data_IF_021512610269
#
_entry.id   IF_021512610269
#
_cell.length_a   1.000
_cell.length_b   1.000
_cell.length_c   1.000
_cell.angle_alpha   90.00
_cell.angle_beta   90.00
_cell.angle_gamma   90.00
#
_symmetry.space_group_name_H-M   'P 1'
#
loop_
_entity.id
_entity.type
_entity.pdbx_description
1 polymer ?
#
# COMPACT_ATOMS: atom_id res chain seq x y z
N UNK A 1 13.88 -8.06 -8.93
CA UNK A 1 14.67 -6.58 -9.43
C UNK A 1 14.38 -5.29 -8.52
N UNK A 2 15.24 -4.61 -7.51
CA UNK A 2 14.85 -3.56 -6.72
C UNK A 2 14.51 -2.70 -7.28
N UNK A 3 15.47 -2.26 -8.05
CA UNK A 3 15.01 -0.73 -8.93
C UNK A 3 13.80 -0.62 -9.95
N UNK A 4 13.72 -1.78 -10.42
CA UNK A 4 12.22 -1.74 -10.97
C UNK A 4 10.99 -1.40 -10.31
N UNK A 5 11.38 -2.45 -8.93
CA UNK A 5 10.04 -2.00 -8.15
C UNK A 5 9.70 -0.74 -8.01
N UNK A 6 10.76 -0.27 -7.29
CA UNK A 6 10.80 0.95 -6.49
C UNK A 6 10.61 2.29 -7.62
N UNK A 7 10.95 2.08 -8.65
CA UNK A 7 10.18 2.87 -10.03
C UNK A 7 8.77 2.63 -9.98
N UNK A 8 8.53 1.42 -9.95
CA UNK A 8 6.92 0.75 -10.26
C UNK A 8 6.37 1.59 -9.24
N UNK A 9 6.74 1.50 -7.63
CA UNK A 9 6.09 2.42 -6.53
C UNK A 9 5.61 3.74 -6.48
N UNK A 10 7.20 4.44 -7.33
CA UNK A 10 6.98 6.33 -7.70
C UNK A 10 6.04 6.32 -8.62
N UNK A 11 6.11 5.62 -10.02
CA UNK A 11 4.88 6.57 -10.74
C UNK A 11 3.55 5.73 -10.37
N UNK A 12 3.34 4.77 -9.56
CA UNK A 12 1.95 4.82 -9.00
C UNK A 12 1.40 5.37 -7.83
N UNK A 13 2.42 5.89 -7.33
CA UNK A 13 2.87 6.90 -6.08
C UNK A 13 2.06 8.16 -6.19
N UNK A 14 2.46 8.61 -7.62
CA UNK A 14 1.87 9.37 -8.53
C UNK A 14 0.87 9.61 -8.71
N UNK A 15 0.31 8.50 -9.48
CA UNK A 15 -1.18 8.39 -10.02
C UNK A 15 -1.74 8.33 -8.76
N UNK A 16 -1.85 7.86 -7.35
CA UNK A 16 -2.77 8.25 -6.39
C UNK A 16 -2.82 9.38 -5.53
N UNK A 17 -1.62 10.44 -5.94
CA UNK A 17 -2.00 11.85 -5.46
C UNK A 17 -3.23 12.63 -6.23
N UNK A 18 -3.09 12.15 -7.40
CA UNK A 18 -4.49 12.44 -8.55
C UNK A 18 -5.57 11.97 -8.07
N UNK A 19 -5.50 10.92 -7.91
CA UNK A 19 -7.23 9.78 -8.12
C UNK A 19 -7.59 9.40 -6.79
N UNK A 20 -6.78 9.32 -5.77
CA UNK A 20 -7.04 8.85 -4.92
C UNK A 20 -7.34 6.93 -5.13
N UNK A 21 -7.14 6.37 -6.21
CA UNK A 21 -7.62 5.08 -6.31
C UNK A 21 -7.41 3.94 -5.11
N UNK A 22 -7.86 3.36 -4.85
CA UNK A 22 -7.85 2.60 -3.33
C UNK A 22 -6.73 1.10 -3.89
N UNK A 23 -7.43 0.69 -5.23
CA UNK A 23 -6.93 -0.29 -5.76
C UNK A 23 -5.25 0.03 -6.18
N UNK A 24 -5.04 0.83 -6.90
CA UNK A 24 -3.87 1.64 -7.23
C UNK A 24 -2.82 1.78 -5.97
N UNK A 25 -3.53 2.14 -4.58
CA UNK A 25 -2.95 1.99 -3.62
C UNK A 25 -2.44 1.06 -2.68
N UNK A 26 -3.34 0.05 -3.31
CA UNK A 26 -3.52 -1.20 -2.34
C UNK A 26 -2.00 -2.05 -3.09
N UNK A 27 -2.10 -2.02 -4.59
CA UNK A 27 -1.08 -2.44 -5.29
C UNK A 27 0.20 -2.42 -4.61
N UNK A 28 0.50 -0.39 -4.52
CA UNK A 28 1.71 -0.10 -3.79
C UNK A 28 2.27 -0.61 -3.24
N UNK A 29 1.36 -0.88 -1.64
CA UNK A 29 1.93 -1.73 -0.13
C UNK A 29 2.12 -3.16 -0.85
N UNK A 30 1.55 -3.74 -1.46
CA UNK A 30 2.12 -5.19 -1.76
C UNK A 30 3.37 -5.23 -2.22
N UNK A 31 3.51 -4.04 -3.72
CA UNK A 31 5.00 -3.50 -4.05
C UNK A 31 5.77 -3.49 -3.24
N UNK A 32 5.13 -2.52 -2.36
CA UNK A 32 6.68 -1.94 -1.02
C UNK A 32 7.11 -3.50 -0.47
N UNK A 33 6.02 -3.90 0.05
CA UNK A 33 6.25 -5.20 0.50
C UNK A 33 7.41 -6.25 0.02
N UNK A 34 6.73 -7.00 -1.36
CA UNK A 34 7.91 -7.64 -2.13
C UNK A 34 9.09 -6.90 -2.30
N UNK A 35 8.96 -5.71 -2.28
CA UNK A 35 10.72 -5.30 -2.36
C UNK A 35 11.51 -5.31 -1.38
N UNK A 36 10.58 -5.05 -0.11
CA UNK A 36 11.17 -5.33 1.39
C UNK A 36 12.06 -6.52 1.60
N UNK A 37 11.07 -7.83 0.89
CA UNK A 37 11.91 -9.15 1.15
C UNK A 37 12.55 -9.18 -0.08
N UNK A 38 12.68 -8.67 -1.09
CA UNK A 38 13.89 -8.61 -2.09
C UNK A 38 15.22 -7.96 -1.50
N UNK A 39 15.35 -6.94 -1.28
CA UNK A 39 16.11 -5.53 0.24
C UNK A 39 16.85 -6.46 1.20
N UNK A 40 16.33 -7.32 1.99
CA UNK A 40 16.23 -8.08 2.84
C UNK A 40 17.35 -9.17 2.29
N UNK A 41 17.03 -9.71 1.29
CA UNK A 41 17.37 -11.12 0.54
C UNK A 41 19.05 -10.83 0.60
N UNK A 42 18.95 -9.67 -0.39
CA UNK A 42 20.14 -8.78 -1.01
C UNK A 42 21.07 -8.53 0.43
N UNK A 43 20.69 -7.96 1.14
CA UNK A 43 21.57 -7.73 2.12
C UNK A 43 22.27 -8.52 2.99
N UNK A 44 21.18 -9.82 3.02
CA UNK A 44 21.96 -11.27 3.36
C UNK A 44 22.94 -11.93 2.53
N UNK A 45 22.54 -11.86 1.00
CA UNK A 45 22.84 -13.07 0.55
C UNK A 45 24.10 -11.83 -0.50
N UNK A 46 24.34 -10.49 -0.10
CA UNK A 46 25.71 -10.05 -1.03
C UNK A 46 26.83 -9.30 -0.35
N UNK A 47 28.24 -9.78 -0.77
CA UNK A 47 28.85 -9.09 0.10
C UNK A 47 29.24 -7.56 0.40
N UNK A 48 29.68 -7.08 1.29
CA UNK A 48 29.20 -5.51 1.60
C UNK A 48 30.29 -4.78 0.71
N UNK A 49 29.22 -4.29 -0.35
CA UNK A 49 29.79 -3.02 -1.40
C UNK A 49 29.15 -1.61 -1.35
N UNK A 50 30.19 -0.89 -0.72
CA UNK A 50 29.15 0.12 0.71
C UNK A 50 28.63 1.14 -1.08
N UNK A 51 28.74 1.49 -2.25
CA UNK A 51 28.11 1.77 -3.55
C UNK A 51 27.15 1.36 -3.55
N UNK A 52 26.70 -0.30 -3.34
CA UNK A 52 25.49 -0.66 -3.91
C UNK A 52 24.56 -1.07 -2.30
N UNK A 53 25.09 -0.45 -1.50
CA UNK A 53 23.88 -0.79 -0.52
C UNK A 53 23.36 0.53 -0.12
N UNK A 54 24.33 2.00 -0.95
CA UNK A 54 23.51 3.12 -0.79
C UNK A 54 22.71 3.20 -2.23
N UNK A 55 23.15 2.61 -2.85
CA UNK A 55 22.37 2.33 -3.85
C UNK A 55 20.65 2.06 -3.18
N UNK A 56 21.13 0.93 -2.53
CA UNK A 56 19.70 0.17 -2.06
C UNK A 56 19.06 0.42 -1.65
N UNK A 57 19.76 1.52 -0.50
CA UNK A 57 19.04 2.09 0.93
C UNK A 57 18.25 3.54 -0.30
N UNK A 58 18.77 3.96 -0.79
CA UNK A 58 18.16 4.82 -2.02
C UNK A 58 16.46 4.75 -2.47
N UNK A 59 16.87 3.68 -3.40
CA UNK A 59 15.51 2.94 -3.41
C UNK A 59 14.49 2.45 -2.72
N UNK A 60 14.80 1.80 -1.45
CA UNK A 60 14.12 1.43 -0.12
C UNK A 60 13.22 2.97 0.66
N UNK A 61 14.26 4.01 0.69
CA UNK A 61 13.74 5.17 0.79
C UNK A 61 12.69 5.83 -0.54
N UNK A 62 12.72 5.66 -1.71
CA UNK A 62 11.53 6.02 -2.55
C UNK A 62 10.44 4.76 -2.33
N UNK A 63 10.31 3.83 -2.07
CA UNK A 63 9.65 2.99 -1.45
C UNK A 63 8.74 3.34 -0.55
N UNK A 64 9.32 3.74 0.68
CA UNK A 64 8.83 4.14 2.11
C UNK A 64 7.98 4.84 1.31
N UNK A 65 8.49 6.52 0.80
CA UNK A 65 7.41 7.65 0.73
C UNK A 65 6.17 7.36 -0.75
N UNK A 66 6.86 6.13 -1.17
CA UNK A 66 5.62 5.62 -1.94
C UNK A 66 4.60 4.85 -1.34
N UNK A 67 4.80 3.70 -0.56
CA UNK A 67 4.22 3.88 0.28
C UNK A 67 2.95 4.63 1.46
N UNK A 68 3.91 5.53 2.31
CA UNK A 68 3.05 6.64 2.73
C UNK A 68 2.01 7.45 1.86
N UNK A 69 2.30 7.87 0.75
CA UNK A 69 1.87 8.13 -0.29
C UNK A 69 0.12 7.38 -0.53
N UNK A 70 0.25 6.18 -0.55
CA UNK A 70 -0.36 5.19 -1.09
C UNK A 70 -1.59 5.10 0.69
N UNK A 71 -0.51 5.15 1.64
CA UNK A 71 -1.65 5.29 3.06
C UNK A 71 -2.49 6.19 3.16
N UNK A 72 -2.19 7.56 2.63
CA UNK A 72 -2.67 8.62 2.83
C UNK A 72 -3.71 8.75 1.81
N UNK A 73 -3.26 8.47 0.54
CA UNK A 73 -4.64 7.85 -0.62
C UNK A 73 -6.35 7.10 0.27
N UNK A 74 -5.25 6.30 0.35
CA UNK A 74 -6.34 5.33 1.12
C UNK A 74 -7.73 6.11 2.26
N UNK A 75 -6.48 6.60 3.01
CA UNK A 75 -7.29 7.10 4.10
C UNK A 75 -8.23 8.39 3.91
N UNK A 76 -7.86 9.40 3.08
CA UNK A 76 -8.53 10.18 2.26
C UNK A 76 -9.42 9.63 1.23
N UNK A 77 -9.26 8.64 0.59
CA UNK A 77 -10.40 7.73 0.12
C UNK A 77 -12.17 7.53 0.92
N UNK A 78 -11.36 6.59 2.34
CA UNK A 78 -12.56 6.49 2.83
C UNK A 78 -13.17 7.19 3.90
N UNK A 79 -12.45 8.72 4.37
CA UNK A 79 -12.82 10.21 4.44
C UNK A 79 -13.64 10.82 3.99
N UNK A 80 -14.00 10.66 2.20
CA UNK A 80 -15.55 10.75 1.57
C UNK A 80 -16.26 9.83 1.60
N UNK A 81 -17.26 9.39 2.17
CA UNK A 81 -18.55 8.81 1.71
C UNK A 81 -18.98 8.36 0.17
N UNK A 82 -17.79 7.27 -0.61
CA UNK A 82 -18.28 7.05 -1.67
C UNK A 82 -19.16 5.76 -2.08
N UNK A 83 -19.97 5.49 -3.26
CA UNK A 83 -20.56 3.98 -3.11
C UNK A 83 -20.16 2.89 -2.69
N UNK A 84 -18.42 2.82 -3.40
CA UNK A 84 -17.52 1.56 -3.09
C UNK A 84 -16.76 1.39 -1.68
N UNK A 85 -16.54 2.86 -1.09
CA UNK A 85 -16.29 2.53 0.26
C UNK A 85 -17.57 2.16 1.09
N UNK A 86 -18.60 2.53 0.75
CA UNK A 86 -19.93 2.60 1.50
C UNK A 86 -20.14 0.55 1.45
N UNK A 87 -19.98 0.18 0.01
CA UNK A 87 -20.41 -0.60 -0.06
C UNK A 87 -19.28 -1.97 0.54
N UNK A 88 -17.95 -1.77 1.00
CA UNK A 88 -17.00 -2.63 2.03
C UNK A 88 -17.22 -2.29 2.85
N UNK A 89 -17.66 -1.05 3.47
CA UNK A 89 -18.04 -0.83 4.75
C UNK A 89 -19.38 -1.62 5.53
N UNK A 90 -20.39 -1.63 4.34
CA UNK A 90 -21.87 -2.63 4.81
C UNK A 90 -21.10 -4.12 5.20
N UNK A 91 -20.47 -4.39 3.72
CA UNK A 91 -19.77 -5.61 4.08
C UNK A 91 -19.58 -6.03 5.40
N UNK A 92 -18.28 -5.34 5.75
CA UNK A 92 -18.03 -5.51 7.40
C UNK A 92 -18.85 -5.26 8.47
N UNK A 93 -19.64 -4.43 8.51
CA UNK A 93 -20.89 -4.32 9.23
C UNK A 93 -21.94 -5.44 9.50
N UNK A 94 -22.06 -6.07 8.14
CA UNK A 94 -23.23 -6.93 8.27
C UNK A 94 -22.86 -8.82 8.55
N UNK A 95 -22.60 -8.93 9.40
CA UNK A 95 -22.99 -10.15 10.08
C UNK A 95 -23.12 -10.21 11.42
N UNK A 96 -24.03 -9.36 11.91
CA UNK A 96 -24.91 -9.92 13.02
C UNK A 96 -26.47 -9.81 13.10
N UNK A 97 -27.15 -10.46 12.27
CA UNK A 97 -28.53 -10.68 12.21
C UNK A 97 -29.03 -10.92 13.47
N UNK A 98 -29.26 -10.28 14.43
CA UNK A 98 -30.12 -10.57 15.81
C UNK A 98 -31.03 -10.38 15.50
N UNK A 99 -31.89 -11.64 15.58
CA UNK A 99 -33.27 -11.38 15.15
C UNK A 99 -34.08 -10.48 16.13
N UNK A 100 -34.81 -9.25 15.62
CA UNK A 100 -35.72 -8.32 16.82
C UNK A 100 -36.83 -9.11 17.08
N UNK A 101 -36.72 -9.64 18.70
CA UNK A 101 -37.54 -10.19 19.44
C UNK A 101 -38.80 -9.40 19.29
N UNK A 102 -40.30 -9.78 18.75
CA UNK A 102 -41.36 -9.14 18.68
C UNK A 102 -41.92 -8.41 20.06
N UNK A 103 -42.73 -7.14 20.13
CA UNK A 103 -43.95 -6.37 21.07
C UNK A 103 -44.60 -7.53 21.58
N UNK A 104 -44.78 -7.72 23.05
CA UNK A 104 -45.77 -7.71 23.35
C UNK A 104 -46.04 -7.06 24.83
#
# INVERSE_FOLDING_TARGET
>A
NVGETAQNIFQKALDCIFTSDIRIANGILEMHRVLDMEVNRLINELPEIPYLRAIISYLTKIADLGAAIAEIAINRALEKPNKMVEEIVKTVKHVRTTPLTGKR
#
